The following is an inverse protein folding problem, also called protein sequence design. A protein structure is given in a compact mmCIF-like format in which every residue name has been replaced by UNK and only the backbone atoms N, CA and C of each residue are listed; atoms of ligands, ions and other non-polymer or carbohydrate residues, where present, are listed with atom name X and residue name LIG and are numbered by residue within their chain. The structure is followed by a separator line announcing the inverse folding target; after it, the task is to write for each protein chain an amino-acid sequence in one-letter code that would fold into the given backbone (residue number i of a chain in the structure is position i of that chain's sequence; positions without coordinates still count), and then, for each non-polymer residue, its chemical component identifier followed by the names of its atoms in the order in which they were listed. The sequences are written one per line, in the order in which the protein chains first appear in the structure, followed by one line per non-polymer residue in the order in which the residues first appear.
data_IF_303944376146
#
_entry.id   IF_303944376146
#
_cell.length_a   1.000
_cell.length_b   1.000
_cell.length_c   1.000
_cell.angle_alpha   90.00
_cell.angle_beta   90.00
_cell.angle_gamma   90.00
#
_symmetry.space_group_name_H-M   'P 1'
#
loop_
_entity.id
_entity.type
_entity.pdbx_description
1 polymer ?
#
# COMPACT_ATOMS: atom_id res chain seq x y z
N UNK A 1 -9.63 30.79 17.07
CA UNK A 1 -9.78 29.39 16.54
C UNK A 1 -8.14 29.30 16.09
N UNK A 2 -7.92 28.44 16.44
CA UNK A 2 -6.68 27.48 16.12
C UNK A 2 -6.66 26.70 14.49
N UNK A 3 -5.74 27.49 13.34
CA UNK A 3 -6.44 28.00 12.27
C UNK A 3 -5.29 26.77 11.81
N UNK A 4 -6.30 25.19 11.44
CA UNK A 4 -5.53 24.08 11.12
C UNK A 4 -5.39 24.03 10.01
N UNK A 5 -4.10 24.47 9.54
CA UNK A 5 -3.56 24.41 7.68
C UNK A 5 -3.87 22.59 7.28
N UNK A 6 -4.65 22.36 6.84
CA UNK A 6 -4.66 21.06 5.57
C UNK A 6 -3.34 20.92 4.94
N UNK A 7 -2.44 20.07 5.81
CA UNK A 7 -1.07 19.61 5.33
C UNK A 7 -1.73 17.97 4.68
N UNK A 8 -1.73 18.26 2.93
CA UNK A 8 -2.12 17.19 2.35
C UNK A 8 -0.64 16.44 3.06
N UNK A 9 -0.98 15.13 3.05
CA UNK A 9 -0.06 13.65 4.01
C UNK A 9 -0.84 12.75 2.76
N UNK A 10 0.45 12.30 2.22
CA UNK A 10 0.33 10.97 1.32
C UNK A 10 0.31 9.70 2.00
N UNK A 11 0.06 8.92 2.10
CA UNK A 11 -0.39 7.16 3.16
C UNK A 11 0.02 6.22 2.24
N UNK A 12 0.61 5.08 2.46
CA UNK A 12 0.80 3.75 2.10
C UNK A 12 -0.20 3.20 3.26
N UNK A 13 -0.70 2.02 2.51
CA UNK A 13 -1.39 1.22 3.36
C UNK A 13 -1.05 -0.17 2.74
N UNK A 14 -0.44 -1.00 3.49
CA UNK A 14 -0.76 -2.58 3.64
C UNK A 14 -1.94 -3.59 3.80
N UNK A 15 -2.68 -3.99 3.04
CA UNK A 15 -3.42 -5.00 3.56
C UNK A 15 -3.04 -6.62 3.37
N UNK A 16 -3.13 -7.35 4.15
CA UNK A 16 -3.32 -8.99 3.99
C UNK A 16 -4.45 -9.69 4.36
N UNK A 17 -5.61 -9.77 2.79
CA UNK A 17 -6.92 -10.83 3.11
C UNK A 17 -6.01 -12.00 3.07
N UNK A 18 -7.29 -12.25 3.95
CA UNK A 18 -7.60 -13.65 3.58
C UNK A 18 -7.54 -14.57 2.37
N UNK A 19 -6.96 -15.56 2.11
CA UNK A 19 -6.29 -16.31 0.82
C UNK A 19 -8.03 -17.08 0.01
N UNK A 20 -8.79 -17.05 1.42
CA UNK A 20 -9.83 -17.64 0.83
C UNK A 20 -10.78 -16.78 0.02
N UNK A 21 -10.97 -15.49 0.21
CA UNK A 21 -12.06 -14.93 -0.21
C UNK A 21 -11.91 -14.47 -2.00
N UNK A 22 -13.14 -14.05 -2.43
CA UNK A 22 -12.62 -14.44 -3.87
C UNK A 22 -12.18 -13.02 -4.19
N UNK A 23 -11.98 -12.38 -5.65
CA UNK A 23 -11.35 -11.07 -5.81
C UNK A 23 -12.21 -10.05 -5.65
N UNK A 24 -13.45 -10.43 -6.11
CA UNK A 24 -14.75 -9.38 -5.87
C UNK A 24 -15.20 -9.47 -4.19
N UNK A 25 -15.02 -10.08 -3.11
CA UNK A 25 -15.30 -9.86 -1.89
C UNK A 25 -14.05 -9.10 -1.50
N UNK A 26 -13.09 -9.04 -1.82
CA UNK A 26 -12.01 -8.16 -1.87
C UNK A 26 -12.11 -6.85 -2.31
N UNK A 27 -12.63 -6.53 -3.47
CA UNK A 27 -12.63 -5.90 -3.75
C UNK A 27 -14.32 -4.24 -3.21
N UNK A 28 -14.96 -5.37 -2.74
CA UNK A 28 -15.82 -4.99 -2.39
C UNK A 28 -15.98 -4.03 -0.61
N UNK A 29 -14.76 -4.53 -0.09
CA UNK A 29 -14.41 -4.35 1.12
C UNK A 29 -13.57 -3.25 0.91
N UNK A 30 -12.46 -3.37 0.35
CA UNK A 30 -11.97 -1.98 -0.11
C UNK A 30 -12.44 -1.19 -0.01
N UNK A 31 -13.64 -1.04 -1.36
CA UNK A 31 -14.30 0.31 -1.89
C UNK A 31 -15.04 0.93 -0.35
N UNK A 32 -15.40 -0.46 0.55
CA UNK A 32 -15.96 0.28 1.80
C UNK A 32 -15.05 1.40 2.76
N UNK A 33 -13.82 0.46 3.05
CA UNK A 33 -12.98 1.05 3.55
C UNK A 33 -12.51 2.64 3.39
N UNK A 34 -12.58 2.14 1.87
CA UNK A 34 -11.75 3.68 0.80
C UNK A 34 -13.36 4.60 1.29
N UNK A 35 -14.27 4.25 1.10
CA UNK A 35 -15.14 5.20 1.51
C UNK A 35 -15.31 5.87 2.42
N UNK A 36 -14.55 5.73 3.98
CA UNK A 36 -14.33 5.59 5.17
C UNK A 36 -13.38 6.98 4.67
N UNK A 37 -12.19 7.15 4.24
CA UNK A 37 -11.46 8.19 3.64
C UNK A 37 -12.29 9.07 3.04
N UNK A 38 -11.82 10.37 3.08
CA UNK A 38 -12.30 11.35 2.05
C UNK A 38 -11.06 11.76 2.09
N UNK A 39 -10.50 10.97 0.81
CA UNK A 39 -9.32 11.10 0.15
C UNK A 39 -8.99 12.22 -0.84
N UNK A 40 -8.22 12.90 -0.99
CA UNK A 40 -8.06 14.20 -1.63
C UNK A 40 -7.40 13.56 -3.05
N UNK A 41 -8.33 12.74 -4.08
CA UNK A 41 -7.73 12.55 -4.98
C UNK A 41 -7.55 10.97 -5.47
N UNK A 42 -7.23 10.74 -6.64
CA UNK A 42 -7.43 9.13 -6.89
C UNK A 42 -6.12 8.14 -6.07
N UNK A 43 -7.01 7.09 -5.11
CA UNK A 43 -6.45 5.93 -4.65
C UNK A 43 -6.23 5.12 -5.39
N UNK A 44 -4.32 4.84 -5.32
CA UNK A 44 -4.06 4.21 -6.25
C UNK A 44 -3.94 2.76 -5.48
N UNK A 45 -4.60 1.47 -5.67
CA UNK A 45 -4.22 0.15 -5.99
C UNK A 45 -3.18 -0.60 -6.93
N UNK A 46 -2.47 -1.41 -5.98
CA UNK A 46 -1.69 -2.47 -6.47
C UNK A 46 -1.76 -3.65 -5.64
N UNK A 47 -2.65 -4.53 -6.66
CA UNK A 47 -2.91 -6.11 -6.09
C UNK A 47 -1.71 -6.83 -6.86
N UNK A 48 -1.11 -7.41 -5.48
CA UNK A 48 -0.06 -9.08 -5.01
C UNK A 48 -0.20 -10.00 -5.32
N UNK A 49 -1.75 -10.10 -5.65
CA UNK A 49 -2.49 -11.41 -5.38
C UNK A 49 -2.01 -12.89 -4.44
N UNK A 50 -2.14 -13.74 -4.33
CA UNK A 50 -2.20 -14.58 -3.48
C UNK A 50 -0.28 -14.88 -3.28
N UNK A 51 0.28 -14.85 -2.07
CA UNK A 51 1.63 -14.68 -1.48
C UNK A 51 1.49 -15.98 -0.52
N UNK A 52 2.83 -16.76 -0.50
CA UNK A 52 2.74 -17.88 1.02
C UNK A 52 3.47 -16.95 2.18
N UNK A 53 2.60 -16.77 3.44
CA UNK A 53 3.06 -15.72 4.51
C UNK A 53 4.46 -17.03 5.48
N UNK A 54 4.77 -16.43 5.71
CA UNK A 54 6.62 -16.47 6.24
C UNK A 54 5.97 -17.56 7.70
N UNK A 55 5.00 -17.20 8.44
CA UNK A 55 4.28 -17.92 9.12
C UNK A 55 3.09 -17.84 9.31
N UNK A 56 2.11 -18.82 10.00
CA UNK A 56 0.62 -18.98 9.81
C UNK A 56 -0.14 -17.50 10.66
N UNK A 57 -0.76 -16.96 10.19
CA UNK A 57 -1.62 -15.82 10.67
C UNK A 57 -3.09 -16.33 10.47
N UNK A 58 -3.09 -16.62 11.99
CA UNK A 58 -5.29 -16.95 12.00
C UNK A 58 -5.42 -18.08 11.38
N UNK A 59 -4.22 -19.10 11.18
CA UNK A 59 -4.33 -21.08 10.64
C UNK A 59 -4.34 -20.13 9.24
N UNK A 60 -3.69 -19.70 8.87
CA UNK A 60 -3.83 -19.17 7.29
C UNK A 60 -2.25 -19.42 6.87
N UNK A 61 -1.96 -20.04 6.22
CA UNK A 61 -0.74 -20.28 5.80
C UNK A 61 -0.66 -19.16 4.07
N UNK A 62 -1.07 -18.47 3.31
CA UNK A 62 -1.62 -18.14 2.66
C UNK A 62 -1.76 -16.42 2.93
N UNK A 63 -1.81 -15.71 2.15
CA UNK A 63 -2.45 -14.32 2.26
C UNK A 63 -2.79 -13.30 0.71
N UNK A 64 -3.59 -12.76 0.92
CA UNK A 64 -3.81 -11.86 -0.58
C UNK A 64 -3.50 -10.97 -0.29
N UNK A 65 -2.39 -10.06 -0.74
CA UNK A 65 -1.76 -8.65 -0.87
C UNK A 65 -2.10 -7.86 -1.33
N UNK A 66 -2.41 -6.55 -0.94
CA UNK A 66 -2.97 -4.84 -1.68
C UNK A 66 -2.40 -3.89 -0.98
N UNK A 67 -1.62 -3.13 -2.04
CA UNK A 67 -1.21 -1.86 -1.47
C UNK A 67 -2.21 -0.94 -2.18
N UNK A 68 -2.45 0.17 -1.25
CA UNK A 68 -3.15 1.45 -1.32
C UNK A 68 -2.08 3.01 -1.04
N UNK A 69 -2.08 3.21 -1.98
CA UNK A 69 -1.83 5.13 -1.74
C UNK A 69 -2.92 5.98 -1.72
N UNK A 70 -2.65 6.55 -0.85
CA UNK A 70 -3.83 7.72 -1.04
C UNK A 70 -3.37 8.75 -0.35
N UNK A 71 -3.92 10.24 -0.24
CA UNK A 71 -3.87 12.00 0.00
C UNK A 71 -4.64 11.98 0.84
N UNK A 72 -4.27 12.12 2.17
CA UNK A 72 -5.57 12.59 3.20
C UNK A 72 -5.39 13.97 3.67
N UNK A 73 -6.26 15.06 3.79
CA UNK A 73 -6.22 16.59 3.59
C UNK A 73 -6.21 16.59 5.59
N UNK A 74 -6.92 15.51 6.06
CA UNK A 74 -7.94 15.01 7.18
C UNK A 74 -7.54 14.27 7.94
N UNK A 75 -6.28 14.33 8.67
CA UNK A 75 -5.88 12.81 9.71
C UNK A 75 -6.59 12.56 10.21
N UNK A 76 -7.37 13.42 10.78
CA UNK A 76 -8.57 12.77 12.18
C UNK A 76 -9.21 11.47 11.52
N UNK A 77 -8.94 11.75 10.52
CA UNK A 77 -10.20 10.02 9.86
C UNK A 77 -9.59 8.80 9.96
N UNK A 78 -8.22 9.01 10.27
CA UNK A 78 -7.43 7.54 10.42
C UNK A 78 -7.85 6.34 11.44
N UNK A 79 -8.18 7.03 12.70
CA UNK A 79 -8.02 6.13 13.69
C UNK A 79 -10.04 5.77 13.32
N UNK A 80 -10.92 6.19 12.42
CA UNK A 80 -11.70 5.56 12.42
C UNK A 80 -11.52 4.50 11.63
N UNK A 81 -10.51 4.40 10.32
CA UNK A 81 -10.43 3.62 9.71
C UNK A 81 -9.65 2.33 9.85
N UNK A 82 -8.44 3.07 10.90
CA UNK A 82 -7.71 1.56 11.37
C UNK A 82 -8.95 1.26 12.70
N UNK A 83 -10.07 1.45 13.05
CA UNK A 83 -10.96 0.47 13.85
C UNK A 83 -11.82 -0.21 12.84
N UNK A 84 -12.15 0.23 11.79
CA UNK A 84 -12.89 -0.18 10.51
C UNK A 84 -11.86 -1.46 10.10
N UNK A 85 -10.91 -1.63 10.07
CA UNK A 85 -9.95 -2.73 9.16
C UNK A 85 -10.00 -3.82 10.19
N UNK A 86 -9.78 -3.15 12.02
CA UNK A 86 -9.59 -4.17 12.62
C UNK A 86 -10.86 -5.05 12.62
N UNK A 87 -12.06 -4.36 12.86
CA UNK A 87 -13.25 -5.53 12.94
C UNK A 87 -13.03 -6.16 11.96
N UNK A 88 -13.03 -5.67 10.80
CA UNK A 88 -12.70 -7.16 9.53
C UNK A 88 -12.36 -7.79 9.68
N UNK A 89 -13.08 -9.38 10.02
CA UNK A 89 -12.51 -10.41 10.03
C UNK A 89 -11.73 -10.81 8.87
N UNK A 90 -12.35 -10.41 7.54
CA UNK A 90 -11.39 -10.82 6.33
C UNK A 90 -10.37 -9.77 6.40
N UNK A 91 -9.10 -9.47 7.39
CA UNK A 91 -8.24 -8.77 7.05
C UNK A 91 -7.32 -9.38 7.83
N UNK A 92 -6.21 -10.18 7.39
CA UNK A 92 -5.44 -10.69 8.62
C UNK A 92 -4.37 -9.71 9.04
N UNK A 93 -3.70 -8.80 8.24
CA UNK A 93 -2.99 -7.52 8.83
C UNK A 93 -3.24 -6.68 7.93
N UNK A 94 -3.08 -5.71 8.34
CA UNK A 94 -2.54 -4.45 8.01
C UNK A 94 -1.70 -3.32 8.58
N UNK A 95 -0.72 -2.61 7.50
CA UNK A 95 -0.02 -1.70 7.77
C UNK A 95 -0.11 -0.58 7.45
N UNK A 96 -0.12 0.83 7.54
CA UNK A 96 -0.60 2.23 7.54
C UNK A 96 0.69 2.98 7.67
N UNK A 97 1.53 3.48 6.71
CA UNK A 97 2.75 4.39 7.30
C UNK A 97 2.85 5.81 6.27
N UNK A 98 3.32 6.15 6.61
CA UNK A 98 3.56 7.80 6.07
C UNK A 98 4.22 7.84 4.84
N UNK A 99 3.22 8.08 3.64
CA UNK A 99 4.23 8.07 2.46
C UNK A 99 5.28 8.74 2.63
N UNK A 100 6.07 9.12 3.04
CA UNK A 100 6.89 10.56 3.03
C UNK A 100 7.86 10.25 1.79
N UNK A 101 7.65 10.77 0.47
CA UNK A 101 9.10 10.69 -0.69
C UNK A 101 10.23 11.63 0.22
N UNK A 102 11.02 11.52 1.57
CA UNK A 102 12.24 11.59 1.61
C UNK A 102 12.97 10.87 1.60
N UNK A 103 13.12 9.96 0.35
CA UNK A 103 14.48 9.24 0.52
C UNK A 103 15.28 10.32 -0.14
N UNK A 104 16.78 10.31 0.41
CA UNK A 104 17.69 11.10 0.39
C UNK A 104 18.54 10.86 -0.96
N UNK A 105 17.74 10.16 -1.98
CA UNK A 105 18.18 9.71 -3.07
C UNK A 105 17.30 10.50 -4.36
N UNK A 106 17.05 11.26 -5.23
CA UNK A 106 16.65 11.77 -6.03
C UNK A 106 15.77 10.46 -6.68
N UNK A 107 14.89 10.60 -7.18
CA UNK A 107 15.06 9.60 -8.20
C UNK A 107 15.65 9.28 -9.17
N UNK A 108 16.01 8.33 -9.32
CA UNK A 108 16.81 8.32 -10.32
C UNK A 108 16.23 8.54 -12.17
N UNK A 109 16.97 9.25 -12.59
CA UNK A 109 16.24 9.62 -13.73
C UNK A 109 16.11 8.19 -14.68
N UNK A 110 15.03 8.42 -15.80
CA UNK A 110 15.04 7.19 -16.96
C UNK A 110 16.27 6.39 -17.79
N UNK A 111 17.07 7.99 -17.84
CA UNK A 111 18.44 7.62 -17.64
C UNK A 111 19.18 6.78 -17.18
N UNK A 112 19.73 7.33 -16.04
CA UNK A 112 20.25 6.63 -14.66
C UNK A 112 19.84 5.38 -14.55
N UNK A 113 18.29 4.83 -14.76
CA UNK A 113 17.94 3.88 -14.89
C UNK A 113 18.75 2.64 -15.75
N UNK A 114 19.01 3.10 -17.54
CA UNK A 114 19.03 2.90 -18.14
C UNK A 114 20.61 2.49 -18.69
N UNK A 115 21.30 3.35 -17.68
CA UNK A 115 22.44 3.46 -17.42
C UNK A 115 22.90 2.10 -16.94
N UNK A 116 22.53 2.13 -15.57
CA UNK A 116 22.58 1.25 -14.85
C UNK A 116 22.55 -0.69 -15.21
N UNK A 117 21.38 -0.18 -16.40
CA UNK A 117 21.39 -1.70 -17.04
C UNK A 117 22.12 -1.98 -18.50
N UNK A 118 22.47 -0.99 -18.91
CA UNK A 118 24.06 -0.85 -19.50
C UNK A 118 24.80 -1.91 -19.16
N UNK A 119 25.74 -1.17 -17.88
CA UNK A 119 26.60 -1.62 -17.13
C UNK A 119 26.92 -2.89 -16.30
N UNK A 120 25.66 -3.90 -17.02
CA UNK A 120 25.46 -4.88 -15.97
C UNK A 120 25.26 -6.28 -17.19
N UNK A 121 24.30 -5.02 -18.39
CA UNK A 121 25.23 -6.32 -20.09
C UNK A 121 26.24 -6.04 -20.66
N UNK A 122 27.76 -5.19 -20.39
CA UNK A 122 28.80 -4.79 -20.72
C UNK A 122 29.85 -6.56 -20.26
N UNK A 123 29.47 -7.03 -19.00
CA UNK A 123 30.22 -7.92 -18.63
C UNK A 123 30.48 -9.45 -19.28
N UNK A 124 29.07 -9.38 -19.80
CA UNK A 124 28.80 -11.09 -20.26
C UNK A 124 29.78 -11.60 -21.30
N UNK A 125 30.83 -10.55 -21.99
CA UNK A 125 30.92 -10.76 -23.38
C UNK A 125 32.78 -10.47 -23.39
N UNK A 126 33.46 -11.39 -22.29
CA UNK A 126 34.41 -11.82 -22.35
C UNK A 126 34.80 -13.35 -22.36
N UNK A 127 34.94 -13.94 -23.30
CA UNK A 127 35.53 -15.22 -23.91
C UNK A 127 37.15 -15.19 -24.57
#
# INVERSE_FOLDING_TARGET
MPNTKATSRTYEAVYIFDSALEDQQIADKLQKHHGLLSATGDITLEHWGRRQLAYPIAKRENGYYIIAQFTLDDVTVLPEFERALKLDEGVLRYLISLHERELGAPPMTEEELAARKKDDDDDDDEE
#
